data_IF_840544641044
#
_entry.id   IF_840544641044
#
_cell.length_a   1.000
_cell.length_b   1.000
_cell.length_c   1.000
_cell.angle_alpha   90.00
_cell.angle_beta   90.00
_cell.angle_gamma   90.00
#
_symmetry.space_group_name_H-M   'P 1'
#
loop_
_entity.id
_entity.type
_entity.pdbx_description
1 polymer ?
#
# COMPACT_ATOMS: atom_id res chain seq x y z
N UNK A 1 -9.03 -8.25 13.03
CA UNK A 1 -8.94 -7.62 14.71
C UNK A 1 -9.88 -7.00 15.35
N UNK A 2 -10.27 -6.25 14.57
CA UNK A 2 -11.33 -4.73 14.97
C UNK A 2 -12.69 -5.28 15.21
N UNK A 3 -13.48 -6.63 14.36
CA UNK A 3 -14.75 -6.37 14.49
C UNK A 3 -14.76 -7.25 15.69
N UNK A 4 -13.70 -8.43 16.21
CA UNK A 4 -14.22 -8.72 17.48
C UNK A 4 -14.29 -7.87 18.54
N UNK A 5 -13.89 -6.75 18.76
CA UNK A 5 -13.63 -5.77 19.19
C UNK A 5 -15.32 -5.31 19.82
N UNK A 6 -15.64 -5.27 18.39
CA UNK A 6 -16.82 -4.28 18.25
C UNK A 6 -18.20 -5.29 19.01
N UNK A 7 -18.09 -6.84 18.94
CA UNK A 7 -18.86 -7.64 19.61
C UNK A 7 -18.60 -7.56 21.18
N UNK A 8 -17.14 -7.90 21.63
CA UNK A 8 -17.32 -8.50 23.07
C UNK A 8 -17.48 -6.56 24.17
N UNK A 9 -17.19 -6.13 23.47
CA UNK A 9 -17.04 -4.37 23.99
C UNK A 9 -18.53 -4.16 24.75
N UNK A 10 -19.82 -3.91 24.42
CA UNK A 10 -21.27 -3.71 24.64
C UNK A 10 -21.70 -4.67 26.16
N UNK A 11 -20.96 -6.33 25.62
CA UNK A 11 -20.86 -6.97 27.01
C UNK A 11 -20.41 -6.46 28.19
N UNK A 12 -19.06 -5.64 27.98
CA UNK A 12 -18.64 -4.92 29.36
C UNK A 12 -19.34 -3.39 29.42
N UNK A 13 -20.67 -3.55 29.17
CA UNK A 13 -21.18 -1.89 29.63
C UNK A 13 -20.59 -0.56 29.60
N UNK A 14 -19.70 -0.60 28.65
CA UNK A 14 -19.00 0.43 27.77
C UNK A 14 -19.73 0.93 26.87
N UNK A 15 -19.88 2.82 26.53
CA UNK A 15 -21.15 3.55 26.26
C UNK A 15 -20.88 3.91 24.86
N UNK A 16 -21.08 2.73 23.69
CA UNK A 16 -20.47 3.32 21.91
C UNK A 16 -20.18 4.29 21.95
N UNK A 17 -20.60 5.78 22.29
CA UNK A 17 -20.29 7.21 21.93
C UNK A 17 -18.95 7.49 21.90
N UNK A 18 -18.67 7.22 23.02
CA UNK A 18 -16.82 7.37 23.64
C UNK A 18 -15.75 6.82 22.97
N UNK A 19 -16.16 5.38 22.30
CA UNK A 19 -15.25 4.74 20.99
C UNK A 19 -15.68 5.43 19.69
N UNK A 20 -16.66 5.47 19.36
CA UNK A 20 -16.59 5.82 18.03
C UNK A 20 -16.09 7.31 17.74
N UNK A 21 -16.22 8.69 18.85
CA UNK A 21 -15.40 9.72 18.96
C UNK A 21 -14.19 9.52 18.99
N UNK A 22 -13.53 8.44 19.84
CA UNK A 22 -12.02 8.39 19.69
C UNK A 22 -11.14 7.54 19.19
N UNK A 23 -12.01 6.75 17.83
CA UNK A 23 -11.60 5.97 16.83
C UNK A 23 -12.25 6.81 15.86
N UNK A 24 -12.93 7.98 15.40
CA UNK A 24 -12.57 8.74 14.55
C UNK A 24 -11.15 9.82 14.55
N UNK A 25 -11.44 10.68 16.10
CA UNK A 25 -10.28 11.57 16.05
C UNK A 25 -8.81 10.72 16.01
N UNK A 26 -8.40 9.11 16.52
CA UNK A 26 -7.61 8.28 16.34
C UNK A 26 -6.82 8.09 14.84
N UNK A 27 -7.82 8.33 13.71
CA UNK A 27 -7.69 7.62 12.69
C UNK A 27 -7.13 8.95 11.45
N UNK A 28 -7.82 10.10 11.74
CA UNK A 28 -7.84 11.42 11.31
C UNK A 28 -6.17 11.94 12.13
N UNK A 29 -5.56 11.61 13.18
CA UNK A 29 -4.33 11.88 13.76
C UNK A 29 -3.39 10.59 12.97
N UNK A 30 -3.55 9.51 12.73
CA UNK A 30 -2.70 8.95 12.01
C UNK A 30 -2.47 8.97 10.96
N UNK A 31 -3.60 9.61 9.89
CA UNK A 31 -4.01 10.04 8.65
C UNK A 31 -2.49 11.26 8.50
N UNK A 32 -2.88 12.27 9.21
CA UNK A 32 -1.79 13.35 9.63
C UNK A 32 -0.20 12.80 9.90
N UNK A 33 -0.47 12.55 10.61
CA UNK A 33 0.90 12.09 11.02
C UNK A 33 1.90 11.09 9.98
N UNK A 34 1.25 10.39 8.81
CA UNK A 34 1.72 9.93 7.57
C UNK A 34 1.53 10.85 6.73
N UNK A 35 0.96 12.05 6.90
CA UNK A 35 0.55 12.74 5.24
C UNK A 35 2.03 13.22 5.31
N UNK A 36 3.10 13.59 6.07
CA UNK A 36 4.11 14.44 6.14
C UNK A 36 5.65 13.20 4.76
N UNK A 37 5.22 11.75 5.49
CA UNK A 37 6.38 10.58 4.41
C UNK A 37 5.53 10.87 3.71
N UNK A 38 4.52 11.06 3.31
CA UNK A 38 4.11 10.81 1.95
C UNK A 38 4.57 12.02 0.95
N UNK A 39 4.13 13.35 1.73
CA UNK A 39 4.76 14.48 1.31
C UNK A 39 6.24 14.43 0.74
N UNK A 40 7.27 13.89 1.40
CA UNK A 40 8.50 13.71 1.24
C UNK A 40 8.83 12.93 -0.02
N UNK A 41 8.48 11.56 -0.12
CA UNK A 41 7.91 10.93 -1.69
C UNK A 41 8.08 11.69 -2.64
N UNK A 42 6.41 12.65 -2.97
CA UNK A 42 6.20 13.18 -3.39
C UNK A 42 7.27 14.24 -3.70
N UNK A 43 7.85 15.41 -2.57
CA UNK A 43 9.15 15.75 -3.07
C UNK A 43 10.07 15.29 -3.64
N UNK A 44 10.26 14.70 -3.26
CA UNK A 44 11.49 13.21 -3.80
C UNK A 44 11.29 13.10 -5.50
N UNK A 45 10.32 12.82 -5.61
CA UNK A 45 10.17 12.70 -6.96
C UNK A 45 10.23 13.95 -8.11
N UNK A 46 9.93 14.88 -7.25
CA UNK A 46 9.69 16.14 -7.94
C UNK A 46 10.91 16.55 -8.27
N UNK A 47 11.97 16.80 -7.04
CA UNK A 47 12.95 16.98 -7.15
C UNK A 47 13.85 16.53 -8.32
N UNK A 48 14.32 15.41 -8.32
CA UNK A 48 14.64 14.28 -8.84
C UNK A 48 13.88 14.26 -10.43
N UNK A 49 12.79 14.75 -10.77
CA UNK A 49 12.31 15.02 -12.52
C UNK A 49 12.99 16.36 -12.63
N UNK A 50 12.73 17.38 -11.55
CA UNK A 50 13.47 18.76 -12.00
C UNK A 50 14.81 18.83 -12.35
N UNK A 51 15.91 18.14 -11.97
CA UNK A 51 17.22 17.64 -11.70
C UNK A 51 17.18 16.83 -12.28
N UNK A 52 17.22 16.65 -13.75
CA UNK A 52 17.64 14.99 -14.54
C UNK A 52 18.88 14.78 -14.56
N UNK A 53 19.63 15.52 -14.05
CA UNK A 53 21.67 15.45 -14.40
C UNK A 53 21.54 13.95 -12.88
N UNK A 54 20.93 13.76 -12.21
CA UNK A 54 20.89 12.95 -10.67
C UNK A 54 20.88 11.53 -12.09
N UNK A 55 21.91 10.44 -11.66
CA UNK A 55 22.09 9.11 -12.12
C UNK A 55 22.37 8.49 -11.00
N UNK A 56 21.95 7.97 -10.42
CA UNK A 56 22.23 6.62 -9.19
C UNK A 56 22.73 5.51 -9.74
N UNK A 57 24.04 4.95 -9.49
CA UNK A 57 24.77 3.54 -10.40
C UNK A 57 23.86 2.81 -9.44
N UNK A 58 23.74 1.39 -10.33
CA UNK A 58 23.57 0.22 -9.94
C UNK A 58 23.73 -0.15 -8.35
N UNK A 59 24.82 -0.11 -8.66
CA UNK A 59 25.93 -0.62 -7.17
C UNK A 59 24.83 0.10 -6.32
N UNK A 60 24.74 1.55 -6.04
CA UNK A 60 24.27 1.94 -4.95
C UNK A 60 22.59 1.78 -4.93
N UNK A 61 21.94 1.52 -5.82
CA UNK A 61 20.63 1.04 -5.81
C UNK A 61 20.89 -0.59 -5.05
N UNK A 62 21.56 -1.29 -5.05
CA UNK A 62 21.64 -2.72 -4.22
C UNK A 62 21.74 -2.72 -2.93
N UNK A 63 22.81 -1.81 -2.99
CA UNK A 63 23.50 -1.55 -1.39
C UNK A 63 22.01 -0.74 -0.99
N UNK A 64 21.22 0.07 -1.58
CA UNK A 64 20.35 0.57 -0.97
C UNK A 64 19.21 -0.13 -0.01
N UNK A 65 19.23 -1.70 -1.71
CA UNK A 65 18.20 -2.28 -0.88
C UNK A 65 18.27 -3.15 -0.29
N UNK A 66 20.19 -3.34 -0.23
CA UNK A 66 20.48 -4.49 1.30
C UNK A 66 20.19 -3.81 2.30
N UNK A 67 20.46 -2.23 2.65
CA UNK A 67 20.44 -1.81 3.68
C UNK A 67 19.07 -1.45 4.31
N UNK A 68 18.12 -1.32 3.40
CA UNK A 68 16.61 -1.45 3.76
C UNK A 68 16.02 -2.87 4.17
N UNK A 69 16.85 -3.62 3.88
CA UNK A 69 16.47 -4.78 4.58
C UNK A 69 17.08 -5.51 5.53
N UNK A 70 18.13 -4.32 6.27
CA UNK A 70 19.27 -4.51 7.39
C UNK A 70 18.37 -4.18 8.58
N UNK A 71 18.09 -2.74 7.84
CA UNK A 71 17.94 -2.04 9.35
C UNK A 71 16.11 -2.12 9.61
N UNK A 72 15.14 -2.66 9.36
CA UNK A 72 13.93 -2.80 9.93
C UNK A 72 13.88 -3.70 10.99
N UNK A 73 15.00 -4.43 11.12
CA UNK A 73 15.59 -5.68 12.23
C UNK A 73 15.55 -4.38 13.29
N UNK A 74 15.96 -3.28 13.53
CA UNK A 74 15.97 -2.59 14.83
C UNK A 74 15.54 -0.99 14.81
N UNK A 75 14.68 -0.43 13.91
CA UNK A 75 14.28 0.73 13.72
C UNK A 75 12.86 0.58 13.07
N UNK A 76 11.83 0.34 14.30
CA UNK A 76 10.42 0.57 13.56
C UNK A 76 9.62 2.26 13.31
N UNK A 77 11.05 2.69 12.76
CA UNK A 77 10.46 4.29 13.05
C UNK A 77 10.02 5.22 12.08
N UNK A 78 8.38 5.75 11.99
CA UNK A 78 8.13 6.17 10.65
C UNK A 78 9.22 6.96 9.68
N UNK A 79 9.92 7.41 10.23
CA UNK A 79 11.10 8.63 9.37
C UNK A 79 12.16 7.53 8.70
N UNK A 80 12.37 6.36 9.19
CA UNK A 80 13.23 5.78 8.53
C UNK A 80 12.44 4.58 6.89
N UNK A 81 10.85 4.60 7.28
CA UNK A 81 10.17 4.50 6.04
C UNK A 81 10.10 5.69 5.25
N UNK A 82 10.00 6.80 5.93
CA UNK A 82 9.79 7.81 4.67
C UNK A 82 11.08 8.26 3.52
N UNK A 83 12.24 7.98 4.15
CA UNK A 83 13.92 7.92 3.73
C UNK A 83 13.84 6.66 3.07
N UNK A 84 13.13 5.49 3.31
CA UNK A 84 13.65 4.04 2.83
C UNK A 84 12.70 4.35 0.95
N UNK A 85 11.38 4.70 1.26
CA UNK A 85 9.94 5.07 0.42
C UNK A 85 10.62 5.64 -0.66
N UNK A 86 11.48 7.08 -0.11
CA UNK A 86 11.98 7.66 -1.01
C UNK A 86 13.30 7.54 -1.81
N UNK A 87 13.90 6.94 -1.49
CA UNK A 87 15.13 6.65 -1.76
C UNK A 87 15.20 5.69 -3.31
N UNK A 88 13.94 4.70 -2.73
CA UNK A 88 13.23 3.83 -4.00
C UNK A 88 13.08 4.73 -4.61
N UNK A 89 12.00 5.38 -4.87
CA UNK A 89 11.46 6.78 -5.34
C UNK A 89 12.65 7.06 -6.55
N UNK A 90 13.63 7.61 -6.04
CA UNK A 90 14.78 8.36 -6.56
C UNK A 90 15.36 7.32 -7.07
N UNK A 91 15.57 6.04 -7.14
CA UNK A 91 16.01 5.13 -7.60
C UNK A 91 15.84 5.09 -8.71
N UNK A 92 14.41 4.33 -8.66
CA UNK A 92 13.44 4.20 -10.18
C UNK A 92 13.29 4.99 -11.26
N UNK A 93 13.32 6.58 -10.69
CA UNK A 93 13.25 7.76 -11.77
C UNK A 93 14.94 7.79 -12.36
N UNK A 94 15.78 7.84 -11.26
CA UNK A 94 17.45 7.85 -11.87
C UNK A 94 18.25 6.47 -12.19
N UNK A 95 17.76 5.32 -12.50
CA UNK A 95 18.39 4.07 -12.92
C UNK A 95 17.64 3.51 -13.77
N UNK A 96 17.42 3.90 -14.92
CA UNK A 96 16.97 2.69 -16.28
C UNK A 96 16.67 1.56 -16.12
N UNK A 97 18.32 0.60 -15.50
CA UNK A 97 17.91 -0.38 -15.01
C UNK A 97 17.23 -1.19 -13.89
N UNK A 98 16.87 -0.46 -13.10
CA UNK A 98 15.91 -0.75 -11.82
C UNK A 98 14.57 -0.28 -12.38
N UNK A 99 14.53 0.90 -13.07
CA UNK A 99 12.95 1.12 -13.41
C UNK A 99 12.31 0.00 -14.47
N UNK A 100 13.58 -0.56 -15.30
CA UNK A 100 12.72 -1.99 -15.96
C UNK A 100 12.45 -3.19 -15.26
N UNK A 101 12.85 -3.26 -14.28
CA UNK A 101 12.68 -4.55 -13.05
C UNK A 101 11.46 -3.80 -12.78
N UNK A 102 11.08 -2.72 -12.22
CA UNK A 102 10.39 -2.25 -11.41
C UNK A 102 8.89 -2.31 -12.20
N UNK A 103 9.18 -1.63 -13.62
CA UNK A 103 8.45 -2.07 -15.15
C UNK A 103 8.14 -3.37 -15.49
N UNK A 104 8.80 -4.40 -15.08
CA UNK A 104 8.02 -6.16 -15.30
C UNK A 104 7.05 -6.28 -14.68
N UNK A 105 6.39 -7.33 -15.52
CA UNK A 105 5.09 -7.86 -15.58
C UNK A 105 4.43 -8.01 -14.02
N UNK A 106 5.68 -8.87 -13.48
CA UNK A 106 5.16 -9.71 -12.06
C UNK A 106 5.48 -8.35 -10.79
N UNK A 107 6.59 -7.54 -11.12
CA UNK A 107 6.08 -6.48 -10.02
C UNK A 107 5.23 -5.28 -10.42
N UNK A 108 4.80 -5.11 -11.48
CA UNK A 108 3.21 -4.27 -12.07
C UNK A 108 2.05 -5.30 -11.67
N UNK A 109 2.15 -6.41 -12.00
CA UNK A 109 0.99 -7.35 -11.32
C UNK A 109 0.92 -7.04 -10.01
N UNK A 110 1.89 -7.37 -8.94
CA UNK A 110 1.81 -7.42 -7.54
C UNK A 110 1.49 -5.80 -6.99
N UNK A 111 1.94 -5.02 -7.49
CA UNK A 111 1.46 -3.45 -7.06
C UNK A 111 0.32 -2.74 -7.38
N UNK A 112 -0.75 -3.52 -8.63
CA UNK A 112 -1.31 -3.48 -8.66
C UNK A 112 -2.76 -4.27 -7.46
N UNK A 113 -2.37 -5.26 -7.66
CA UNK A 113 -3.15 -6.02 -6.40
C UNK A 113 -3.06 -5.51 -4.70
N UNK A 114 -1.67 -4.67 -4.65
CA UNK A 114 -1.20 -4.77 -3.63
C UNK A 114 -2.21 -4.19 -2.61
N UNK A 115 -3.03 -3.48 -2.83
CA UNK A 115 -4.32 -2.63 -1.50
C UNK A 115 -5.24 -4.08 -1.96
N UNK A 116 -5.60 -4.63 -2.53
CA UNK A 116 -6.74 -5.71 -2.06
C UNK A 116 -5.50 -6.74 -1.30
N UNK A 117 -4.65 -7.09 -1.97
CA UNK A 117 -4.11 -8.46 -1.22
C UNK A 117 -4.00 -7.78 0.37
N UNK A 118 -3.54 -6.43 1.21
CA UNK A 118 -3.36 -5.87 2.20
C UNK A 118 -5.10 -6.28 3.05
N UNK A 119 -5.87 -5.52 2.38
CA UNK A 119 -7.23 -5.86 2.54
C UNK A 119 -7.61 -7.56 3.05
N UNK A 120 -7.41 -8.68 2.26
CA UNK A 120 -8.02 -10.06 2.29
C UNK A 120 -7.05 -11.26 3.35
N UNK A 121 -5.24 -10.76 3.11
CA UNK A 121 -4.37 -11.58 3.44
C UNK A 121 -4.72 -12.11 5.20
N UNK A 122 -4.88 -11.16 5.34
CA UNK A 122 -5.50 -11.61 7.31
C UNK A 122 -6.53 -12.63 7.49
N UNK A 123 -7.44 -11.99 6.77
CA UNK A 123 -9.04 -12.53 6.89
C UNK A 123 -8.84 -14.16 6.15
N UNK A 124 -7.89 -13.99 4.91
CA UNK A 124 -8.12 -15.50 4.41
C UNK A 124 -6.88 -16.34 5.04
N UNK A 125 -5.76 -15.56 5.79
CA UNK A 125 -5.05 -16.93 6.22
C UNK A 125 -5.54 -17.27 7.78
N UNK A 126 -6.46 -16.50 8.43
CA UNK A 126 -7.02 -16.81 9.18
C UNK A 126 -7.63 -18.01 8.99
N UNK A 127 -8.73 -17.70 7.86
CA UNK A 127 -10.08 -19.10 7.48
C UNK A 127 -9.32 -20.08 7.12
N UNK A 128 -7.86 -20.34 6.67
CA UNK A 128 -7.08 -21.01 5.71
C UNK A 128 -6.97 -21.91 7.33
N UNK A 129 -6.37 -21.57 8.28
CA UNK A 129 -5.86 -21.45 9.35
C UNK A 129 -7.03 -22.55 10.05
N UNK A 130 -8.31 -21.85 10.47
CA UNK A 130 -9.22 -22.50 11.44
C UNK A 130 -9.73 -23.75 10.91
N UNK A 131 -9.82 -23.73 9.10
CA UNK A 131 -10.01 -25.26 8.15
C UNK A 131 -9.22 -26.16 8.55
N UNK A 132 -8.01 -25.98 8.14
CA UNK A 132 -7.02 -27.01 7.89
C UNK A 132 -5.83 -27.61 9.16
N UNK A 133 -6.04 -26.37 10.27
CA UNK A 133 -4.45 -26.78 11.47
C UNK A 133 -4.81 -27.87 11.31
N UNK A 134 -5.92 -29.06 11.86
CA UNK A 134 -5.81 -30.31 12.48
C UNK A 134 -5.46 -31.12 10.99
N UNK A 135 -5.38 -30.67 10.01
CA UNK A 135 -5.72 -31.74 9.20
C UNK A 135 -4.10 -31.55 8.09
N UNK A 136 -3.72 -30.01 8.19
CA UNK A 136 -2.16 -30.61 7.05
C UNK A 136 -0.86 -29.68 8.12
N UNK A 137 0.14 -29.82 7.43
CA UNK A 137 1.36 -28.77 8.47
C UNK A 137 1.19 -27.50 8.14
N UNK A 138 1.79 -26.81 8.48
CA UNK A 138 1.53 -25.31 8.40
C UNK A 138 1.96 -24.49 7.16
N UNK A 139 3.21 -24.98 6.73
CA UNK A 139 3.67 -24.49 5.25
C UNK A 139 2.56 -25.31 4.43
N UNK A 140 2.09 -26.14 4.36
CA UNK A 140 1.17 -26.35 3.43
C UNK A 140 -0.06 -25.53 3.39
N UNK A 141 -0.43 -25.04 4.83
CA UNK A 141 -1.54 -24.18 5.11
C UNK A 141 -1.00 -22.40 4.54
N UNK A 142 0.19 -22.09 4.97
CA UNK A 142 0.67 -21.22 4.63
C UNK A 142 0.88 -20.80 2.90
N UNK A 143 1.57 -21.73 2.24
CA UNK A 143 1.11 -21.90 0.67
C UNK A 143 -0.46 -21.45 0.07
N UNK A 144 -1.45 -22.38 0.91
CA UNK A 144 -2.71 -22.15 0.48
C UNK A 144 -3.50 -21.21 0.54
N UNK A 145 -2.67 -20.31 1.79
CA UNK A 145 -3.51 -19.13 2.86
C UNK A 145 -3.17 -17.93 1.60
N UNK A 146 -1.45 -18.48 0.74
CA UNK A 146 -0.95 -17.04 0.23
C UNK A 146 -1.31 -17.09 -1.46
N UNK A 147 -1.70 -18.35 -1.78
CA UNK A 147 -2.90 -18.78 -2.78
C UNK A 147 -3.62 -18.13 -3.08
N UNK A 148 -4.45 -18.34 -2.43
CA UNK A 148 -6.02 -17.82 -1.79
C UNK A 148 -6.23 -16.25 -1.86
N UNK A 149 -5.06 -15.84 -1.02
CA UNK A 149 -4.87 -14.35 -0.63
C UNK A 149 -4.94 -14.05 -2.10
N UNK A 150 -3.72 -14.41 -2.78
CA UNK A 150 -3.57 -13.76 -4.51
C UNK A 150 -4.64 -13.80 -4.72
N UNK A 151 -5.39 -14.85 -5.15
CA UNK A 151 -6.75 -15.24 -5.80
C UNK A 151 -7.60 -14.08 -5.53
N UNK A 152 -8.04 -14.29 -4.29
CA UNK A 152 -8.58 -13.05 -3.77
C UNK A 152 -8.60 -11.51 -4.04
N UNK A 153 -7.41 -11.25 -4.03
CA UNK A 153 -6.88 -9.97 -4.18
C UNK A 153 -6.89 -9.07 -5.51
N UNK A 154 -6.76 -10.61 -6.81
CA UNK A 154 -7.11 -10.21 -7.97
C UNK A 154 -8.43 -9.85 -8.39
N UNK A 155 -9.60 -10.83 -7.80
CA UNK A 155 -10.88 -10.75 -8.12
C UNK A 155 -11.47 -9.79 -7.55
N UNK A 156 -10.92 -8.94 -6.35
CA UNK A 156 -11.22 -7.43 -5.58
C UNK A 156 -10.72 -6.76 -6.82
N UNK A 157 -9.37 -6.74 -7.01
CA UNK A 157 -9.02 -5.47 -7.88
C UNK A 157 -9.26 -5.27 -8.80
N UNK A 158 -9.82 -6.55 -9.89
CA UNK A 158 -10.72 -6.27 -10.94
C UNK A 158 -12.38 -5.95 -10.44
N UNK A 159 -12.74 -6.45 -9.52
CA UNK A 159 -14.69 -6.08 -9.75
C UNK A 159 -14.67 -4.72 -8.55
N UNK A 160 -13.87 -4.17 -7.67
CA UNK A 160 -14.04 -3.31 -6.66
C UNK A 160 -12.91 -2.30 -7.08
N UNK A 161 -11.77 -2.62 -6.84
CA UNK A 161 -10.79 -1.40 -7.49
C UNK A 161 -10.98 -0.84 -8.87
N UNK A 162 -11.14 -1.48 -9.77
CA UNK A 162 -11.08 -0.69 -11.26
C UNK A 162 -12.32 -0.74 -11.34
N UNK A 163 -13.30 -0.92 -11.19
CA UNK A 163 -14.55 -0.43 -11.83
C UNK A 163 -14.92 0.97 -10.67
N UNK A 164 -14.29 1.02 -9.67
CA UNK A 164 -14.51 2.07 -8.81
C UNK A 164 -13.56 3.52 -8.88
N UNK A 165 -12.27 3.41 -9.72
CA UNK A 165 -11.65 4.48 -10.81
C UNK A 165 -12.62 4.28 -11.83
N UNK A 166 -12.94 3.54 -12.32
CA UNK A 166 -13.60 3.65 -13.97
C UNK A 166 -15.01 4.44 -13.75
N UNK A 167 -16.25 4.62 -12.64
CA UNK A 167 -16.85 5.18 -12.21
C UNK A 167 -16.34 6.60 -12.07
N UNK A 168 -15.42 6.59 -11.32
CA UNK A 168 -15.06 7.88 -11.03
C UNK A 168 -14.12 8.69 -11.68
N UNK A 169 -14.13 8.17 -13.22
CA UNK A 169 -13.22 9.04 -14.07
C UNK A 169 -14.50 9.62 -15.19
N UNK A 170 -15.39 8.72 -14.90
CA UNK A 170 -17.07 9.09 -15.91
C UNK A 170 -17.68 9.88 -15.27
N UNK A 171 -17.82 9.91 -13.68
CA UNK A 171 -18.36 10.71 -12.83
C UNK A 171 -17.60 12.28 -13.04
N UNK A 172 -16.00 12.80 -13.33
CA UNK A 172 -15.23 14.00 -12.86
C UNK A 172 -15.79 14.43 -14.43
N UNK A 173 -15.58 13.78 -16.05
CA UNK A 173 -15.57 14.02 -16.93
C UNK A 173 -16.98 14.76 -17.34
N UNK A 174 -18.14 14.46 -16.36
CA UNK A 174 -19.66 15.44 -16.06
C UNK A 174 -18.96 16.91 -15.65
N UNK A 175 -18.19 16.78 -14.97
CA UNK A 175 -18.49 18.33 -14.24
C UNK A 175 -16.77 19.40 -15.20
N UNK A 176 -15.95 18.36 -16.13
CA UNK A 176 -15.70 19.70 -16.79
C UNK A 176 -16.33 19.97 -18.06
N UNK A 177 -16.65 21.10 -18.14
CA UNK A 177 -17.28 22.20 -19.49
C UNK A 177 -16.04 21.89 -20.16
N UNK A 178 -16.22 22.32 -21.40
CA UNK A 178 -15.08 22.51 -22.66
C UNK A 178 -14.27 23.66 -22.54
N UNK A 179 -13.26 23.52 -22.06
CA UNK A 179 -12.33 24.63 -21.90
C UNK A 179 -12.38 25.52 -23.23
N UNK A 180 -12.81 26.54 -23.02
CA UNK A 180 -12.81 27.66 -24.33
C UNK A 180 -11.16 27.98 -24.66
N UNK A 181 -11.60 28.08 -25.88
CA UNK A 181 -9.88 27.67 -26.44
C UNK A 181 -9.64 29.44 -26.25
N UNK A 182 -9.08 29.83 -25.47
CA UNK A 182 -7.91 31.41 -25.83
C UNK A 182 -7.34 30.87 -26.57
N UNK A 183 -7.73 31.50 -27.89
CA UNK A 183 -7.36 32.62 -29.04
C UNK A 183 -6.37 33.26 -29.21
N UNK A 184 -5.06 33.64 -28.91
CA UNK A 184 -3.92 34.26 -29.37
C UNK A 184 -4.74 35.64 -30.15
#
# INVERSE_FOLDING_TARGET
MYAISLAILPALGLKPDYLIAGYLGADIFITLHYLPCFGAGMLAALFVMRNRTIRVPTTAVVLLLILSMAVPRYVHDDLALAIWGSLIIIASIANARFAAVLDGKILQYLGRISYSLYLVHLPVAWLTFFLLDDRLPLAVIAMVSLLASAIFATVLERCVERTGVQVGKVLLKRQNPPRERVQA
#
